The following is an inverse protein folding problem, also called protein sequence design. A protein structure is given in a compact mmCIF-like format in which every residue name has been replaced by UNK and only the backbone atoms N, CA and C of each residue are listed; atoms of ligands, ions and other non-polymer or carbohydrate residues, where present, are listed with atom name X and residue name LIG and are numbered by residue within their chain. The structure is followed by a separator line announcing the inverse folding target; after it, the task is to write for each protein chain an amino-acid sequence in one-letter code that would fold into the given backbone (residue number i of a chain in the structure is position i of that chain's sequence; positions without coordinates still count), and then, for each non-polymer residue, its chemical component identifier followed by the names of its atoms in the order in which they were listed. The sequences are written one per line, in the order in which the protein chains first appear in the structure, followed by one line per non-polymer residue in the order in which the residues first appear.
data_IF_592697406673
#
_entry.id   IF_592697406673
#
_cell.length_a   1.000
_cell.length_b   1.000
_cell.length_c   1.000
_cell.angle_alpha   90.00
_cell.angle_beta   90.00
_cell.angle_gamma   90.00
#
_symmetry.space_group_name_H-M   'P 1'
#
loop_
_entity.id
_entity.type
_entity.pdbx_description
1 polymer ?
#
# COMPACT_ATOMS: atom_id res chain seq x y z
N UNK A 1 9.34 13.81 32.48
CA UNK A 1 10.14 12.74 31.94
C UNK A 1 10.41 12.52 30.92
N UNK A 2 11.23 12.76 29.73
CA UNK A 2 11.46 12.40 28.11
C UNK A 2 10.88 10.95 27.88
N UNK A 3 10.00 10.33 27.73
CA UNK A 3 9.71 9.47 27.93
C UNK A 3 10.04 8.45 26.53
N UNK A 4 11.55 7.67 26.29
CA UNK A 4 12.35 6.99 25.05
C UNK A 4 11.25 6.10 24.38
N UNK A 5 11.59 6.21 23.45
CA UNK A 5 11.03 5.35 22.52
C UNK A 5 11.35 3.73 22.76
N UNK A 6 10.29 3.10 22.99
CA UNK A 6 10.28 1.42 23.90
C UNK A 6 10.38 0.58 23.13
N UNK A 7 11.47 -0.08 23.14
CA UNK A 7 11.73 -1.50 21.88
C UNK A 7 11.08 -2.52 22.29
N UNK A 8 10.05 -3.59 21.81
CA UNK A 8 9.79 -4.66 22.68
C UNK A 8 9.96 -5.62 20.90
N UNK A 9 9.46 -6.64 21.16
CA UNK A 9 9.46 -7.95 20.08
C UNK A 9 8.16 -8.11 19.61
N UNK A 10 8.37 -8.36 18.20
CA UNK A 10 6.89 -8.64 17.55
C UNK A 10 7.16 -10.02 16.55
N UNK A 11 6.37 -10.57 16.14
CA UNK A 11 6.66 -12.14 15.01
C UNK A 11 5.88 -11.29 14.05
N UNK A 12 6.59 -11.10 13.17
CA UNK A 12 7.02 -10.91 11.39
C UNK A 12 6.76 -11.91 10.61
N UNK A 13 6.02 -12.05 10.01
CA UNK A 13 5.40 -13.03 9.13
C UNK A 13 6.26 -12.66 7.50
N UNK A 14 7.99 -13.06 7.31
CA UNK A 14 8.26 -12.73 6.12
C UNK A 14 7.99 -13.76 4.87
N UNK A 15 8.12 -13.15 3.68
CA UNK A 15 8.32 -13.83 2.70
C UNK A 15 9.27 -15.07 2.44
N UNK A 16 8.83 -16.29 2.25
CA UNK A 16 10.03 -17.62 2.26
C UNK A 16 9.55 -18.30 1.00
N UNK A 17 8.63 -18.01 0.41
CA UNK A 17 8.96 -18.41 -1.38
C UNK A 17 10.23 -18.43 -1.90
N UNK A 18 10.22 -19.27 -3.16
CA UNK A 18 10.69 -19.24 -4.15
C UNK A 18 11.18 -17.99 -4.56
N UNK A 19 11.76 -16.88 -5.48
CA UNK A 19 11.56 -16.16 -6.42
C UNK A 19 10.59 -16.82 -7.30
N UNK A 20 9.17 -16.49 -7.58
CA UNK A 20 8.51 -17.40 -8.30
C UNK A 20 9.04 -17.10 -10.06
N UNK A 21 9.26 -18.27 -10.47
CA UNK A 21 9.65 -18.59 -11.73
C UNK A 21 8.76 -18.46 -12.46
N UNK A 22 7.44 -18.21 -12.89
CA UNK A 22 6.10 -17.65 -13.38
C UNK A 22 5.52 -16.82 -11.81
N UNK A 23 5.23 -15.55 -12.34
CA UNK A 23 4.15 -14.28 -11.39
C UNK A 23 3.18 -15.18 -10.72
N UNK A 24 2.61 -15.54 -11.72
CA UNK A 24 1.17 -15.94 -11.42
C UNK A 24 1.06 -17.31 -10.80
N UNK A 25 2.32 -18.11 -10.04
CA UNK A 25 1.81 -19.14 -8.79
C UNK A 25 2.16 -19.14 -7.50
N UNK A 26 2.85 -17.87 -7.18
CA UNK A 26 3.31 -17.15 -5.76
C UNK A 26 2.12 -17.30 -5.02
N UNK A 27 2.52 -17.44 -3.83
CA UNK A 27 1.22 -16.50 -2.63
C UNK A 27 1.40 -14.92 -2.46
N UNK A 28 0.00 -15.38 -2.24
CA UNK A 28 -0.80 -13.57 -1.54
C UNK A 28 0.14 -13.02 -0.34
N UNK A 29 0.44 -11.42 -0.43
CA UNK A 29 0.53 -10.79 0.39
C UNK A 29 -0.23 -11.27 1.99
N UNK A 30 -1.39 -11.52 1.52
CA UNK A 30 -2.55 -11.58 2.92
C UNK A 30 -2.33 -13.15 3.95
N UNK A 31 -1.82 -13.79 3.42
CA UNK A 31 -1.56 -15.49 3.63
C UNK A 31 -0.27 -15.25 4.64
N UNK A 32 -0.62 -15.62 6.27
CA UNK A 32 0.47 -15.74 7.14
C UNK A 32 1.07 -17.14 7.69
N UNK A 33 0.37 -18.09 6.71
CA UNK A 33 0.99 -19.45 6.67
C UNK A 33 1.83 -19.95 5.77
N UNK A 34 1.18 -19.94 4.04
CA UNK A 34 1.91 -20.21 3.36
C UNK A 34 3.01 -19.42 2.68
N UNK A 35 4.33 -20.09 2.76
CA UNK A 35 5.22 -19.72 1.85
C UNK A 35 5.98 -18.39 2.89
N UNK A 36 5.64 -18.12 4.48
CA UNK A 36 5.74 -17.61 5.63
C UNK A 36 7.15 -18.40 6.32
N UNK A 37 8.04 -16.94 6.82
CA UNK A 37 9.16 -17.06 7.90
C UNK A 37 8.72 -16.29 8.77
N UNK A 38 8.10 -16.97 9.96
CA UNK A 38 7.78 -16.07 11.31
C UNK A 38 9.20 -15.73 11.65
N UNK A 39 9.55 -14.89 12.10
CA UNK A 39 10.60 -14.04 12.61
C UNK A 39 10.19 -13.29 13.68
N UNK A 40 10.47 -13.40 14.97
CA UNK A 40 10.59 -12.83 16.01
C UNK A 40 11.51 -11.03 15.88
N UNK A 41 11.52 -9.66 15.53
CA UNK A 41 12.01 -8.73 14.99
C UNK A 41 11.75 -8.06 16.44
N UNK A 42 13.16 -7.35 16.89
CA UNK A 42 12.90 -6.10 17.29
C UNK A 42 11.53 -4.87 16.97
N UNK A 43 10.96 -4.39 17.55
CA UNK A 43 10.15 -3.50 16.75
C UNK A 43 10.18 -2.03 17.36
N UNK A 44 9.98 -0.41 17.21
CA UNK A 44 10.44 0.04 18.13
C UNK A 44 9.06 1.10 18.13
N UNK A 45 8.53 1.46 18.96
CA UNK A 45 7.27 2.39 19.63
C UNK A 45 8.31 3.67 19.24
N UNK A 46 6.76 4.42 18.35
CA UNK A 46 7.81 5.85 17.63
C UNK A 46 6.51 6.92 17.98
N UNK A 47 5.63 6.36 19.03
CA UNK A 47 4.38 7.29 19.78
C UNK A 47 5.08 8.44 20.22
N UNK A 48 6.50 8.54 21.21
CA UNK A 48 6.75 9.32 21.90
C UNK A 48 7.72 10.54 20.60
N UNK A 49 8.03 10.16 19.81
CA UNK A 49 8.53 10.51 18.64
C UNK A 49 7.91 11.32 17.71
N UNK A 50 6.32 11.14 17.45
CA UNK A 50 5.33 11.33 16.18
C UNK A 50 5.31 12.66 16.32
N UNK A 51 4.88 14.07 17.06
CA UNK A 51 5.07 15.29 16.98
C UNK A 51 5.58 16.07 17.83
N UNK A 52 6.96 16.09 17.66
CA UNK A 52 8.05 17.08 18.18
C UNK A 52 8.18 17.93 16.63
N UNK A 53 8.59 19.25 16.45
CA UNK A 53 8.99 20.07 15.42
C UNK A 53 10.48 19.83 15.28
N UNK A 54 11.15 19.69 14.54
CA UNK A 54 10.87 18.79 12.90
C UNK A 54 10.12 17.66 13.30
N UNK A 55 9.37 16.41 12.28
CA UNK A 55 9.23 15.46 12.59
C UNK A 55 10.34 14.67 12.74
N UNK A 56 9.95 13.53 13.26
CA UNK A 56 11.48 12.42 13.57
C UNK A 56 11.55 11.55 12.09
N UNK A 57 10.35 10.77 11.62
CA UNK A 57 9.89 10.50 10.19
C UNK A 57 9.54 10.95 9.24
N UNK A 58 10.16 11.21 8.25
CA UNK A 58 9.30 11.60 6.64
C UNK A 58 9.78 10.65 5.67
N UNK A 59 8.98 11.47 4.84
CA UNK A 59 8.67 10.53 3.54
C UNK A 59 9.55 10.36 2.56
N UNK A 60 10.62 11.16 2.90
CA UNK A 60 11.77 11.25 1.92
C UNK A 60 12.72 10.39 2.22
N UNK A 61 13.41 10.53 3.60
CA UNK A 61 14.30 9.74 4.32
C UNK A 61 13.74 7.71 4.96
N UNK A 62 12.53 8.21 5.56
CA UNK A 62 11.61 6.84 5.85
C UNK A 62 11.18 6.39 5.30
N UNK A 63 10.78 6.93 4.20
CA UNK A 63 9.35 6.52 3.74
C UNK A 63 7.96 6.47 4.18
N UNK A 64 7.98 7.00 5.54
CA UNK A 64 6.96 7.01 6.31
C UNK A 64 6.92 8.26 7.08
N UNK A 65 5.61 8.89 7.65
CA UNK A 65 5.39 9.53 8.48
C UNK A 65 3.94 9.67 8.80
N UNK A 66 3.59 10.01 10.03
CA UNK A 66 2.69 10.02 11.22
C UNK A 66 1.88 11.58 11.51
N UNK A 67 0.86 11.61 11.32
CA UNK A 67 0.35 13.07 11.59
C UNK A 67 -0.93 13.17 12.05
N UNK A 68 -1.04 14.42 12.95
CA UNK A 68 -2.24 15.05 13.60
C UNK A 68 -3.32 14.73 12.19
N UNK A 69 -4.33 14.63 12.12
CA UNK A 69 -5.12 14.42 11.19
C UNK A 69 -6.50 14.19 11.59
N UNK A 70 -7.46 14.91 12.40
CA UNK A 70 -8.57 14.68 12.39
C UNK A 70 -9.56 15.05 11.04
N UNK A 71 -10.48 13.98 11.05
CA UNK A 71 -11.65 13.63 9.73
C UNK A 71 -12.69 14.86 10.72
N UNK A 72 -13.58 15.43 9.35
CA UNK A 72 -14.91 15.61 9.79
C UNK A 72 -15.85 14.08 9.91
N UNK A 73 -15.32 13.73 9.43
CA UNK A 73 -15.84 11.97 9.98
C UNK A 73 -16.11 11.27 11.22
N UNK A 74 -15.24 11.92 12.35
CA UNK A 74 -14.63 11.53 13.59
C UNK A 74 -15.46 12.29 14.13
N UNK A 75 -16.27 13.39 14.25
CA UNK A 75 -16.83 14.64 14.70
C UNK A 75 -18.51 14.51 14.50
N UNK A 76 -19.23 14.99 15.08
CA UNK A 76 -20.86 14.95 15.49
C UNK A 76 -21.10 15.62 14.02
N UNK A 77 -22.45 15.67 13.28
CA UNK A 77 -23.26 14.61 13.67
C UNK A 77 -23.10 13.17 12.92
N UNK A 78 -21.65 12.96 12.31
CA UNK A 78 -21.12 11.64 12.24
C UNK A 78 -20.40 10.38 12.84
N UNK A 79 -20.60 8.90 12.33
CA UNK A 79 -20.24 7.39 13.38
C UNK A 79 -19.61 6.87 12.57
N UNK A 80 -19.13 6.50 13.64
CA UNK A 80 -18.41 4.92 12.73
C UNK A 80 -18.96 4.61 12.20
N UNK A 81 -20.33 4.45 11.81
CA UNK A 81 -21.26 4.28 10.28
C UNK A 81 -20.98 5.24 9.00
N UNK A 82 -20.64 5.93 9.75
CA UNK A 82 -21.01 7.55 8.48
C UNK A 82 -19.38 7.13 7.46
N UNK A 83 -18.71 5.74 8.33
CA UNK A 83 -17.21 5.44 7.40
C UNK A 83 -17.79 4.48 6.09
N UNK A 84 -18.87 3.86 6.48
CA UNK A 84 -19.20 2.92 5.13
C UNK A 84 -20.05 3.09 4.12
N UNK A 85 -20.41 4.94 4.36
CA UNK A 85 -21.56 5.95 3.04
C UNK A 85 -20.13 6.28 1.90
N UNK A 86 -20.55 5.50 0.71
CA UNK A 86 -19.97 5.78 -0.21
C UNK A 86 -19.40 7.52 -0.45
N UNK A 87 -20.07 8.28 -0.37
CA UNK A 87 -20.76 9.25 -0.53
C UNK A 87 -20.13 10.28 0.13
N UNK A 88 -19.97 9.85 1.43
CA UNK A 88 -19.60 10.76 2.62
C UNK A 88 -18.19 10.50 2.30
N UNK A 89 -17.42 9.23 1.94
CA UNK A 89 -16.45 9.27 1.97
C UNK A 89 -15.23 10.15 0.64
N UNK A 90 -16.39 10.65 -0.59
CA UNK A 90 -15.62 10.71 -1.72
C UNK A 90 -16.05 12.15 -1.40
N UNK A 91 -16.91 12.95 -0.69
CA UNK A 91 -17.42 14.24 -1.00
C UNK A 91 -16.36 14.98 0.54
N UNK A 92 -15.88 13.79 1.55
CA UNK A 92 -15.51 14.48 2.89
C UNK A 92 -13.55 14.14 2.86
N UNK A 93 -14.36 12.78 2.84
CA UNK A 93 -12.86 11.85 3.65
C UNK A 93 -11.60 11.99 2.21
N UNK A 94 -12.08 11.80 1.22
CA UNK A 94 -11.13 11.94 -0.04
C UNK A 94 -10.01 13.36 -0.40
N UNK A 95 -10.99 14.37 0.18
CA UNK A 95 -10.59 16.15 -0.14
C UNK A 95 -9.71 16.29 0.88
N UNK A 96 -9.91 15.76 1.85
CA UNK A 96 -8.88 15.91 3.03
C UNK A 96 -7.89 14.80 2.98
N UNK A 97 -8.09 13.75 2.59
CA UNK A 97 -6.53 12.65 2.19
C UNK A 97 -5.85 13.36 1.01
N UNK A 98 -6.81 14.16 0.06
CA UNK A 98 -5.27 14.90 -1.40
C UNK A 98 -5.08 16.13 -0.65
N UNK A 99 -5.40 16.77 0.21
CA UNK A 99 -5.30 18.14 0.74
C UNK A 99 -3.87 17.76 1.96
N UNK A 100 -4.19 16.31 2.79
CA UNK A 100 -2.79 16.43 3.81
C UNK A 100 -1.31 15.67 2.77
N UNK A 101 -2.19 15.34 1.91
CA UNK A 101 -0.64 14.14 0.98
C UNK A 101 -0.15 15.28 0.49
N UNK A 102 -0.85 16.39 -0.35
CA UNK A 102 0.14 17.59 -0.59
C UNK A 102 0.34 18.31 0.37
N UNK A 103 0.12 18.57 1.61
CA UNK A 103 1.10 19.35 2.79
C UNK A 103 1.80 18.61 3.17
N UNK A 104 2.46 17.01 2.89
CA UNK A 104 3.19 16.62 3.58
C UNK A 104 4.25 15.94 2.29
N UNK A 105 3.84 16.23 0.87
CA UNK A 105 4.90 15.99 0.17
C UNK A 105 5.03 16.95 -0.87
N UNK A 106 5.08 18.22 -0.76
CA UNK A 106 4.74 19.19 -2.04
C UNK A 106 3.98 18.90 -2.80
N UNK A 107 3.30 17.93 -2.87
CA UNK A 107 2.37 17.45 -4.65
C UNK A 107 2.02 18.76 -4.96
N UNK A 108 1.40 18.88 -6.41
CA UNK A 108 0.65 20.27 -6.96
C UNK A 108 -1.15 19.42 -6.97
N UNK A 109 -0.74 17.62 -7.49
CA UNK A 109 -1.57 17.38 -8.14
C UNK A 109 -1.82 15.91 -6.73
N UNK A 110 -3.16 15.84 -6.66
CA UNK A 110 -3.26 14.13 -5.84
C UNK A 110 -4.52 14.08 -6.09
N UNK A 111 -4.08 12.82 -6.72
CA UNK A 111 -5.64 11.84 -7.07
C UNK A 111 -5.49 10.29 -6.76
N UNK A 112 -6.85 10.21 -5.77
CA UNK A 112 -7.26 8.98 -5.19
C UNK A 112 -7.31 7.71 -5.80
N UNK A 113 -6.29 6.92 -5.87
CA UNK A 113 -6.74 5.47 -6.81
C UNK A 113 -7.90 4.89 -6.18
N UNK A 114 -8.10 4.10 -5.06
CA UNK A 114 -8.64 3.26 -4.51
C UNK A 114 -8.47 3.22 -2.66
N UNK A 115 -8.71 2.18 -2.35
CA UNK A 115 -8.29 1.69 -1.29
C UNK A 115 -9.34 0.80 -0.46
N UNK A 116 -8.16 0.04 0.84
CA UNK A 116 -9.26 -0.99 1.28
C UNK A 116 -9.76 -0.56 2.59
N UNK A 117 -10.40 -1.31 2.96
CA UNK A 117 -10.99 -0.90 4.52
C UNK A 117 -11.06 -2.50 5.15
N UNK A 118 -10.78 -2.46 6.27
CA UNK A 118 -10.74 -3.42 7.17
C UNK A 118 -11.85 -3.50 8.47
N UNK A 119 -12.94 -3.53 8.64
CA UNK A 119 -13.93 -3.85 9.46
C UNK A 119 -14.60 -4.53 10.04
N UNK A 120 -14.40 -5.83 9.52
CA UNK A 120 -15.22 -7.28 10.05
C UNK A 120 -13.98 -7.99 10.34
N UNK A 121 -14.14 -9.36 11.21
CA UNK A 121 -13.44 -10.28 11.72
C UNK A 121 -12.99 -10.68 10.26
N UNK A 122 -12.20 -11.48 10.10
CA UNK A 122 -11.48 -11.67 8.46
C UNK A 122 -11.08 -13.43 9.36
N UNK A 123 -11.34 -14.38 9.17
CA UNK A 123 -10.57 -15.68 9.27
C UNK A 123 -10.24 -16.16 7.60
N UNK A 124 -8.65 -16.43 7.98
CA UNK A 124 -8.17 -17.21 6.52
C UNK A 124 -8.79 -18.27 6.55
N UNK A 125 -9.34 -18.36 5.01
CA UNK A 125 -10.33 -19.70 4.42
C UNK A 125 -8.88 -20.52 4.75
N UNK A 126 -9.17 -22.04 4.67
CA UNK A 126 -8.51 -22.87 5.19
C UNK A 126 -7.98 -23.57 3.87
N UNK A 127 -8.82 -22.89 2.66
CA UNK A 127 -8.28 -23.17 1.23
C UNK A 127 -9.41 -21.92 0.59
N UNK A 128 -8.42 -21.30 -0.38
CA UNK A 128 -8.74 -20.37 -1.39
C UNK A 128 -9.82 -21.38 -2.11
N UNK A 129 -11.12 -20.78 -2.26
CA UNK A 129 -12.21 -21.92 -3.14
C UNK A 129 -11.15 -22.02 -4.91
N UNK A 130 -11.17 -23.35 -5.23
CA UNK A 130 -10.42 -23.32 -6.62
C UNK A 130 -11.75 -22.77 -7.69
N UNK A 131 -10.95 -21.69 -8.47
CA UNK A 131 -11.75 -21.33 -9.78
C UNK A 131 -12.55 -22.30 -10.11
N UNK A 132 -13.40 -22.18 -10.57
CA UNK A 132 -14.82 -22.91 -11.14
C UNK A 132 -14.15 -23.75 -12.48
N UNK A 133 -14.27 -24.80 -12.71
CA UNK A 133 -13.42 -25.50 -14.21
C UNK A 133 -14.30 -24.46 -15.03
N UNK A 134 -13.76 -24.50 -16.40
CA UNK A 134 -14.15 -23.44 -17.52
C UNK A 134 -15.25 -24.83 -18.29
N UNK A 135 -16.13 -24.35 -18.88
CA UNK A 135 -17.05 -25.31 -19.24
C UNK A 135 -16.67 -25.74 -20.27
N UNK A 136 -17.23 -26.55 -20.51
CA UNK A 136 -17.02 -28.05 -21.96
C UNK A 136 -17.11 -27.42 -23.00
N UNK A 137 -15.82 -27.40 -23.72
CA UNK A 137 -16.18 -26.39 -25.38
C UNK A 137 -15.12 -24.95 -25.41
N UNK A 138 -14.71 -24.47 -24.27
CA UNK A 138 -13.77 -23.42 -24.05
C UNK A 138 -12.40 -23.46 -25.27
N UNK A 139 -12.27 -22.72 -26.13
CA UNK A 139 -11.15 -22.84 -26.77
C UNK A 139 -10.45 -21.70 -25.75
N UNK A 140 -9.10 -21.87 -25.64
CA UNK A 140 -7.89 -21.40 -25.05
C UNK A 140 -7.30 -20.07 -26.14
N UNK A 141 -8.18 -18.86 -25.73
CA UNK A 141 -7.37 -17.99 -26.64
C UNK A 141 -5.94 -17.25 -25.94
N UNK A 142 -4.49 -17.23 -26.50
CA UNK A 142 -3.93 -16.22 -26.51
C UNK A 142 -4.61 -14.63 -26.66
N UNK A 143 -4.29 -14.53 -25.88
CA UNK A 143 -5.64 -13.43 -24.86
C UNK A 143 -6.91 -13.55 -24.41
N UNK A 144 -7.38 -13.53 -23.46
CA UNK A 144 -8.85 -13.63 -23.44
C UNK A 144 -9.10 -15.06 -22.70
N UNK A 145 -9.86 -14.89 -20.97
CA UNK A 145 -10.33 -15.91 -20.20
C UNK A 145 -11.84 -14.62 -19.08
N UNK A 146 -12.91 -14.85 -20.00
CA UNK A 146 -14.03 -13.89 -19.10
C UNK A 146 -14.09 -12.78 -20.32
N UNK A 147 -15.70 -12.24 -20.22
CA UNK A 147 -16.45 -11.24 -20.42
C UNK A 147 -16.34 -10.78 -19.42
N UNK A 148 -15.23 -9.34 -18.73
CA UNK A 148 -15.20 -8.49 -17.74
C UNK A 148 -15.72 -7.25 -18.80
N UNK A 149 -16.40 -6.90 -18.43
CA UNK A 149 -16.90 -5.15 -19.32
C UNK A 149 -15.72 -4.20 -18.71
N UNK A 150 -15.48 -3.82 -19.84
CA UNK A 150 -14.58 -2.60 -19.35
C UNK A 150 -15.42 -1.79 -18.45
N UNK A 151 -14.46 -1.17 -17.34
CA UNK A 151 -15.64 -0.46 -16.39
C UNK A 151 -15.11 0.78 -16.80
N UNK A 152 -16.31 1.43 -16.60
CA UNK A 152 -16.44 3.05 -16.51
C UNK A 152 -15.33 3.26 -14.76
N UNK A 153 -14.40 3.39 -14.89
CA UNK A 153 -13.17 3.40 -13.63
C UNK A 153 -13.01 5.04 -13.50
N UNK A 154 -14.33 5.68 -13.54
CA UNK A 154 -14.89 7.14 -13.34
C UNK A 154 -14.70 7.97 -11.83
N UNK A 155 -14.09 6.50 -10.69
CA UNK A 155 -14.17 6.56 -9.45
C UNK A 155 -13.45 5.92 -8.50
N UNK A 156 -12.86 6.25 -7.54
CA UNK A 156 -11.59 5.11 -6.72
C UNK A 156 -12.28 4.12 -6.25
N UNK A 157 -11.78 3.13 -6.73
CA UNK A 157 -11.89 1.42 -6.59
C UNK A 157 -11.44 1.31 -4.88
N UNK A 158 -12.38 1.10 -3.69
CA UNK A 158 -12.31 0.86 -2.22
C UNK A 158 -13.35 -0.39 -2.11
N UNK A 159 -12.45 -1.13 -1.82
CA UNK A 159 -12.55 -3.14 -1.38
C UNK A 159 -13.04 -2.69 0.22
N UNK A 160 -13.85 -3.59 0.40
CA UNK A 160 -14.27 -4.29 1.97
C UNK A 160 -15.01 -3.54 2.75
N UNK A 161 -15.74 -2.88 1.78
CA UNK A 161 -17.21 -2.66 2.28
C UNK A 161 -18.53 -3.58 2.07
N UNK A 162 -18.18 -4.19 0.88
CA UNK A 162 -19.68 -5.23 0.45
C UNK A 162 -19.46 -6.67 0.91
N UNK A 163 -20.41 -7.23 0.96
CA UNK A 163 -20.50 -8.53 1.69
C UNK A 163 -19.50 -9.43 0.39
N UNK A 164 -18.88 -10.46 1.43
CA UNK A 164 -17.91 -11.04 0.85
C UNK A 164 -16.71 -10.24 0.17
N UNK A 165 -16.38 -9.26 0.20
CA UNK A 165 -14.81 -8.13 -0.14
C UNK A 165 -14.48 -8.54 1.34
N UNK A 166 -14.72 -9.25 2.49
CA UNK A 166 -13.97 -9.25 4.13
C UNK A 166 -12.91 -9.22 3.66
N UNK A 167 -11.59 -8.57 4.21
CA UNK A 167 -9.97 -8.54 3.80
C UNK A 167 -9.67 -8.39 5.62
N UNK A 168 -8.62 -9.24 5.79
CA UNK A 168 -7.47 -9.38 6.41
C UNK A 168 -6.34 -8.38 6.72
N UNK A 169 -6.29 -8.13 7.56
CA UNK A 169 -4.49 -7.11 7.44
C UNK A 169 -3.62 -7.93 6.88
N UNK A 170 -3.09 -7.32 6.75
CA UNK A 170 -2.28 -8.18 5.15
C UNK A 170 -0.57 -8.66 6.19
N UNK A 171 -0.42 -10.01 6.28
CA UNK A 171 -0.04 -10.67 7.19
C UNK A 171 2.32 -10.62 6.97
N UNK A 172 2.03 -10.36 5.82
CA UNK A 172 3.53 -10.44 4.55
C UNK A 172 4.45 -9.42 4.44
N UNK A 173 5.01 -8.83 4.88
CA UNK A 173 5.76 -7.92 4.47
C UNK A 173 5.98 -7.42 3.02
N UNK A 174 5.34 -6.27 2.57
CA UNK A 174 4.79 -6.25 1.26
C UNK A 174 5.32 -4.99 1.01
N UNK A 175 5.36 -4.30 -0.28
CA UNK A 175 5.16 -2.93 -0.66
C UNK A 175 3.98 -3.13 -1.83
N UNK A 176 2.95 -1.86 -2.03
CA UNK A 176 1.90 -2.26 -3.07
C UNK A 176 2.21 -1.84 -4.26
N UNK A 177 3.20 -1.40 -4.75
CA UNK A 177 3.71 -0.84 -6.09
C UNK A 177 4.71 -1.42 -5.85
N UNK A 178 5.30 -2.24 -7.18
CA UNK A 178 6.92 -2.12 -7.50
C UNK A 178 7.27 -0.88 -8.78
N UNK A 179 7.81 -1.16 -9.34
CA UNK A 179 8.68 -0.36 -10.52
C UNK A 179 7.79 -0.12 -11.40
N UNK A 180 7.46 -1.15 -12.10
CA UNK A 180 6.51 -1.95 -13.24
C UNK A 180 4.97 -1.62 -12.73
N UNK A 181 4.72 -2.00 -11.52
CA UNK A 181 3.46 -2.01 -10.89
C UNK A 181 3.29 -0.52 -10.59
N UNK A 182 3.74 0.41 -10.17
CA UNK A 182 2.99 2.01 -10.10
C UNK A 182 3.31 2.72 -12.11
N UNK A 183 3.93 1.97 -12.62
CA UNK A 183 4.13 2.78 -13.96
C UNK A 183 2.92 2.45 -14.74
N UNK A 184 2.52 0.67 -15.08
CA UNK A 184 1.28 0.30 -15.92
C UNK A 184 0.21 0.12 -14.99
N UNK A 185 0.05 0.73 -13.63
CA UNK A 185 -0.73 1.36 -12.83
C UNK A 185 -1.44 2.83 -13.51
N UNK A 186 0.07 3.77 -13.58
CA UNK A 186 -0.37 5.06 -14.23
C UNK A 186 -1.17 5.29 -15.29
N UNK A 187 -0.80 4.45 -15.92
CA UNK A 187 -1.39 3.63 -17.45
C UNK A 187 -2.89 3.03 -17.73
N UNK A 188 -3.11 2.08 -16.71
CA UNK A 188 -3.74 1.42 -16.97
C UNK A 188 -5.01 1.29 -15.66
N UNK A 189 -4.92 2.23 -14.62
CA UNK A 189 -6.07 2.25 -13.92
C UNK A 189 -6.96 2.88 -14.05
N UNK A 190 -7.10 4.13 -14.57
CA UNK A 190 -8.57 4.86 -14.39
C UNK A 190 -7.87 6.18 -15.42
N UNK A 191 -8.73 6.64 -16.59
CA UNK A 191 -8.76 7.30 -17.58
C UNK A 191 -7.80 8.87 -17.18
N UNK A 192 -8.35 9.13 -16.10
CA UNK A 192 -8.24 10.86 -15.83
C UNK A 192 -6.72 10.80 -15.11
N UNK A 193 -6.48 9.49 -14.75
CA UNK A 193 -5.23 9.92 -14.40
C UNK A 193 -4.61 9.69 -15.07
N UNK A 194 -4.55 8.47 -16.39
CA UNK A 194 -4.03 8.16 -17.57
C UNK A 194 -3.80 9.87 -18.11
N UNK A 195 -4.78 10.81 -18.06
CA UNK A 195 -4.83 11.91 -18.77
C UNK A 195 -4.33 12.94 -18.10
N UNK A 196 -4.44 13.18 -16.61
CA UNK A 196 -3.56 13.72 -15.88
C UNK A 196 -1.90 14.05 -16.15
N UNK A 197 -1.86 12.51 -16.39
CA UNK A 197 0.30 12.09 -16.85
C UNK A 197 0.37 11.95 -18.20
N UNK A 198 -0.34 12.08 -19.21
CA UNK A 198 -0.12 12.11 -20.47
C UNK A 198 1.54 12.86 -21.33
N UNK A 199 1.74 13.59 -20.20
CA UNK A 199 3.34 14.04 -20.70
C UNK A 199 4.53 13.11 -19.56
N UNK A 200 3.69 12.82 -18.22
CA UNK A 200 5.08 12.10 -17.81
C UNK A 200 5.12 10.61 -18.44
N UNK A 201 3.89 10.11 -19.21
CA UNK A 201 3.67 8.80 -20.01
C UNK A 201 4.84 8.96 -21.40
N UNK A 202 4.48 10.39 -22.45
CA UNK A 202 5.45 10.78 -23.13
C UNK A 202 6.65 10.53 -22.73
N UNK A 203 7.07 11.24 -21.87
CA UNK A 203 8.44 10.75 -21.39
C UNK A 203 9.15 9.67 -20.87
N UNK A 204 8.50 9.07 -20.31
CA UNK A 204 8.93 8.10 -20.08
C UNK A 204 8.75 7.20 -21.23
N UNK A 205 8.28 6.86 -22.22
CA UNK A 205 8.59 6.37 -23.63
C UNK A 205 9.27 6.71 -24.36
N UNK A 206 9.66 8.27 -24.52
CA UNK A 206 10.56 8.69 -24.97
C UNK A 206 11.89 8.67 -24.69
N UNK A 207 12.19 8.25 -22.82
CA UNK A 207 13.73 7.49 -22.75
C UNK A 207 13.24 6.46 -22.60
N UNK A 208 12.21 5.26 -22.69
CA UNK A 208 12.87 4.14 -22.56
C UNK A 208 13.24 3.51 -24.36
N UNK A 209 13.25 4.74 -25.26
CA UNK A 209 13.41 4.61 -26.50
C UNK A 209 14.83 4.72 -26.50
N UNK A 210 15.43 5.64 -25.90
CA UNK A 210 17.17 5.56 -25.86
C UNK A 210 17.74 5.28 -25.35
N UNK A 211 19.37 4.82 -26.11
CA UNK A 211 20.80 4.42 -25.59
C UNK A 211 20.46 4.42 -23.62
N UNK A 212 20.71 3.40 -22.99
CA UNK A 212 20.61 3.61 -21.57
C UNK A 212 19.03 3.52 -20.93
N UNK A 213 18.01 3.44 -21.73
CA UNK A 213 16.35 3.27 -21.53
C UNK A 213 16.08 4.16 -20.68
N UNK A 214 15.10 3.51 -20.10
CA UNK A 214 14.16 4.80 -18.94
C UNK A 214 14.92 5.70 -17.80
N UNK A 215 15.94 4.60 -17.17
CA UNK A 215 16.71 5.32 -16.17
C UNK A 215 16.86 6.62 -16.38
N UNK A 216 18.17 6.24 -17.35
CA UNK A 216 19.00 7.09 -17.26
C UNK A 216 18.56 8.70 -18.43
N UNK A 217 17.54 8.03 -18.72
CA UNK A 217 17.04 9.36 -19.71
C UNK A 217 15.74 10.02 -19.51
N UNK A 218 15.18 9.40 -18.35
CA UNK A 218 13.99 9.88 -18.26
C UNK A 218 13.97 11.29 -17.49
N UNK A 219 13.22 12.60 -18.37
CA UNK A 219 13.60 13.72 -17.83
C UNK A 219 12.27 14.22 -17.24
N UNK A 220 10.63 13.52 -17.34
CA UNK A 220 9.35 14.04 -16.39
C UNK A 220 9.25 14.48 -15.45
N UNK A 221 8.17 14.84 -14.99
CA UNK A 221 7.56 15.45 -13.95
C UNK A 221 7.93 14.66 -12.81
N UNK A 222 8.26 14.66 -11.72
CA UNK A 222 8.41 14.08 -10.11
C UNK A 222 6.70 13.56 -9.80
N UNK A 223 6.97 12.29 -9.77
CA UNK A 223 5.70 11.67 -9.75
C UNK A 223 5.57 10.00 -8.73
N UNK A 224 4.74 9.95 -7.72
CA UNK A 224 4.74 9.12 -6.85
C UNK A 224 3.76 8.40 -6.62
N UNK A 225 3.44 7.07 -5.54
CA UNK A 225 2.38 6.64 -5.45
C UNK A 225 2.51 6.49 -3.72
N UNK A 226 1.45 6.46 -2.62
CA UNK A 226 1.38 6.45 -1.13
C UNK A 226 -0.18 6.06 -0.84
N UNK A 227 0.49 5.56 -0.05
CA UNK A 227 -0.98 4.70 1.29
C UNK A 227 -0.99 6.21 2.10
N UNK A 228 -2.39 6.37 2.47
CA UNK A 228 -2.67 6.66 3.80
C UNK A 228 -3.36 5.74 4.59
N UNK A 229 -3.13 5.45 6.10
CA UNK A 229 -3.69 4.78 6.93
C UNK A 229 -4.06 5.01 7.69
N UNK A 230 -5.84 5.02 8.13
CA UNK A 230 -6.54 5.84 9.23
C UNK A 230 -7.21 4.71 10.34
N UNK A 231 -6.94 4.41 11.28
CA UNK A 231 -7.21 3.94 12.62
C UNK A 231 -9.10 4.37 12.57
N UNK A 232 -9.78 2.96 12.36
CA UNK A 232 -11.76 3.44 12.71
C UNK A 232 -11.53 3.71 14.39
N UNK A 233 -11.12 2.67 15.16
CA UNK A 233 -10.64 3.27 16.62
C UNK A 233 -9.30 2.61 16.83
N UNK A 234 -9.12 2.98 18.59
CA UNK A 234 -7.76 2.71 19.04
C UNK A 234 -7.01 1.43 18.70
N UNK A 235 -5.68 1.35 17.87
CA UNK A 235 -5.47 -0.18 17.52
C UNK A 235 -4.77 -0.72 18.57
N UNK A 236 -5.05 -2.20 18.99
CA UNK A 236 -4.48 -2.65 20.39
C UNK A 236 -3.88 -4.71 19.93
N UNK A 237 -4.75 -5.02 18.58
CA UNK A 237 -4.39 -6.19 17.89
C UNK A 237 -4.52 -5.78 16.50
N UNK A 238 -3.24 -6.65 15.77
CA UNK A 238 -2.68 -6.57 14.76
C UNK A 238 -2.24 -5.10 13.49
N UNK A 239 -1.63 -4.39 14.85
CA UNK A 239 -0.96 -3.16 14.50
C UNK A 239 -0.35 -2.93 13.16
N UNK A 240 -0.17 -1.77 12.33
CA UNK A 240 0.79 -1.63 11.27
C UNK A 240 2.26 -1.17 11.52
N UNK A 241 3.02 -2.40 11.12
CA UNK A 241 4.69 -2.26 11.07
C UNK A 241 4.89 -1.62 9.81
N UNK A 242 6.29 -0.79 9.74
CA UNK A 242 6.42 0.02 8.78
C UNK A 242 8.11 -0.14 8.74
N UNK A 243 8.69 -0.46 8.03
CA UNK A 243 10.18 -0.32 7.73
C UNK A 243 10.83 0.43 7.26
N UNK A 244 12.19 1.13 8.53
CA UNK A 244 12.91 2.11 7.90
C UNK A 244 13.28 1.71 6.63
N UNK A 245 13.27 2.61 5.38
CA UNK A 245 13.64 2.24 4.06
C UNK A 245 15.36 2.28 3.84
N UNK A 246 16.03 3.08 4.94
CA UNK A 246 17.30 3.38 4.67
C UNK A 246 17.68 1.91 5.55
N UNK A 247 17.09 0.52 5.52
CA UNK A 247 17.51 -0.08 5.78
C UNK A 247 17.11 -1.73 5.44
N UNK A 248 16.59 -1.26 4.19
CA UNK A 248 16.29 -2.33 3.27
C UNK A 248 16.96 -2.53 1.83
N UNK A 249 17.63 -3.51 1.58
CA UNK A 249 18.56 -3.76 1.02
C UNK A 249 17.64 -4.25 -0.58
N UNK A 250 17.68 -3.78 -1.98
CA UNK A 250 17.13 -4.63 -2.76
C UNK A 250 16.80 -6.08 -3.38
N UNK A 251 17.80 -6.94 -2.69
CA UNK A 251 18.26 -8.18 -2.34
C UNK A 251 16.80 -8.86 -1.62
N UNK A 252 16.42 -7.52 -0.82
CA UNK A 252 15.54 -8.47 0.27
C UNK A 252 13.82 -8.77 -0.48
N UNK A 253 14.42 -7.88 -1.64
CA UNK A 253 12.50 -7.44 -2.01
C UNK A 253 12.41 -8.88 -3.09
N UNK A 254 10.93 -9.35 -3.24
CA UNK A 254 11.12 -10.62 -4.63
C UNK A 254 9.57 -9.44 -4.97
N UNK A 255 9.11 -9.53 -6.59
CA UNK A 255 8.62 -8.82 -7.11
C UNK A 255 7.33 -10.08 -7.41
N UNK A 256 6.15 -9.86 -7.09
CA UNK A 256 5.09 -10.66 -7.26
C UNK A 256 4.22 -9.97 -8.64
N UNK A 257 3.83 -10.58 -9.77
CA UNK A 257 2.87 -9.81 -10.19
C UNK A 257 1.66 -10.42 -10.47
N UNK A 258 0.69 -9.60 -10.76
CA UNK A 258 -1.04 -9.50 -10.49
C UNK A 258 -1.56 -8.96 -12.17
N UNK A 259 -2.58 -9.39 -11.99
CA UNK A 259 -3.42 -8.81 -13.37
C UNK A 259 -4.57 -8.14 -13.01
N UNK A 260 -4.83 -7.10 -13.04
CA UNK A 260 -5.69 -6.44 -12.26
C UNK A 260 -6.43 -6.05 -13.66
N UNK A 261 -7.66 -5.69 -13.02
CA UNK A 261 -8.67 -4.88 -14.47
C UNK A 261 -8.21 -3.72 -14.70
N UNK A 262 -7.95 -3.51 -16.07
CA UNK A 262 -7.77 -2.03 -16.57
C UNK A 262 -8.74 -1.51 -17.74
N UNK A 263 -8.54 -0.17 -17.64
CA UNK A 263 -9.19 0.72 -18.76
C UNK A 263 -8.92 0.59 -20.03
N UNK A 264 -8.26 -0.32 -20.73
CA UNK A 264 -8.19 -1.08 -21.51
C UNK A 264 -7.85 -2.52 -21.62
N UNK A 265 -8.07 -3.14 -20.76
CA UNK A 265 -8.43 -4.59 -20.35
C UNK A 265 -7.33 -5.20 -18.96
N UNK A 266 -7.71 -6.03 -18.94
CA UNK A 266 -6.80 -6.21 -17.71
C UNK A 266 -4.88 -5.94 -18.19
N UNK A 267 -4.21 -5.56 -17.25
CA UNK A 267 -2.96 -5.62 -17.38
C UNK A 267 -1.58 -5.99 -16.07
N UNK A 268 -0.80 -6.13 -16.42
CA UNK A 268 0.11 -6.49 -15.87
C UNK A 268 0.58 -5.89 -14.54
N UNK A 269 1.04 -5.77 -13.65
CA UNK A 269 1.44 -4.74 -12.40
C UNK A 269 2.11 -5.81 -11.49
N UNK A 270 2.85 -4.82 -10.66
CA UNK A 270 3.66 -6.13 -9.83
C UNK A 270 3.86 -5.16 -8.54
N UNK A 271 3.99 -5.99 -7.49
CA UNK A 271 4.02 -5.55 -6.15
C UNK A 271 5.52 -6.46 -5.30
N UNK A 272 6.26 -6.16 -4.48
CA UNK A 272 7.03 -6.51 -3.72
C UNK A 272 6.77 -7.38 -2.45
N UNK A 273 7.29 -8.83 -2.18
CA UNK A 273 7.27 -9.37 -0.62
C UNK A 273 8.63 -9.07 -0.15
N UNK A 274 8.66 -8.72 0.97
CA UNK A 274 10.02 -8.72 1.88
C UNK A 274 10.64 -10.09 2.37
N UNK A 275 11.56 -10.55 2.03
CA UNK A 275 11.95 -11.66 2.49
C UNK A 275 13.00 -11.21 4.13
N UNK A 276 13.25 -12.38 5.03
CA UNK A 276 13.95 -11.54 6.31
C UNK A 276 15.28 -11.02 6.42
N UNK A 277 15.59 -10.02 7.27
CA UNK A 277 16.84 -9.39 7.29
C UNK A 277 16.67 -9.08 8.74
N UNK A 278 18.35 -9.00 8.89
CA UNK A 278 18.75 -8.95 10.57
C UNK A 278 18.95 -7.44 9.77
N UNK A 279 18.77 -6.45 9.19
CA UNK A 279 18.90 -5.24 9.02
C UNK A 279 17.69 -4.44 9.23
N UNK A 280 16.93 -4.85 8.78
CA UNK A 280 15.48 -4.41 8.99
C UNK A 280 14.91 -3.43 10.15
N UNK A 281 15.08 -1.90 10.97
CA UNK A 281 14.66 -1.82 11.61
C UNK A 281 13.07 -1.25 11.31
N UNK A 282 12.00 -2.01 12.23
CA UNK A 282 10.80 -1.83 12.38
C UNK A 282 10.33 -0.81 13.36
N UNK A 283 9.36 0.00 13.06
CA UNK A 283 8.89 1.26 14.03
C UNK A 283 7.16 0.52 13.73
N UNK A 284 6.42 1.32 15.09
CA UNK A 284 4.80 1.58 14.47
C UNK A 284 4.90 2.45 15.95
N UNK A 285 3.20 2.58 15.71
CA UNK A 285 2.64 3.69 16.55
C UNK A 285 2.00 2.90 17.54
N UNK A 286 2.59 2.95 18.97
CA UNK A 286 1.62 1.99 19.64
C UNK A 286 0.20 2.87 19.97
N UNK A 287 -1.23 2.16 20.08
CA UNK A 287 -2.01 2.80 20.37
C UNK A 287 -2.74 3.79 19.77
N UNK A 288 -2.46 3.52 18.16
CA UNK A 288 -2.66 4.27 17.52
C UNK A 288 -4.12 4.37 17.10
N UNK A 289 -4.45 6.02 17.39
CA UNK A 289 -5.73 6.42 17.05
C UNK A 289 -6.27 7.19 15.86
N UNK A 290 -7.66 7.55 16.03
CA UNK A 290 -8.72 7.84 14.61
C UNK A 290 -7.94 9.10 14.51
N UNK A 291 -7.39 10.02 15.27
CA UNK A 291 -7.07 11.42 14.01
C UNK A 291 -5.48 11.52 14.04
N UNK A 292 -5.12 9.80 14.06
CA UNK A 292 -3.28 9.98 13.61
C UNK A 292 -3.55 9.29 12.28
N UNK A 293 -3.07 9.63 11.48
CA UNK A 293 -3.06 9.28 9.96
C UNK A 293 -1.71 9.03 9.52
N UNK A 294 -1.34 7.52 9.19
CA UNK A 294 -0.21 7.43 8.80
C UNK A 294 0.05 7.36 7.03
N UNK A 295 1.16 8.19 6.88
CA UNK A 295 1.30 8.37 5.50
C UNK A 295 2.63 7.17 5.28
N UNK A 296 2.48 6.65 3.82
CA UNK A 296 3.51 5.43 3.99
C UNK A 296 3.55 5.73 2.30
N UNK A 297 4.61 5.51 1.63
CA UNK A 297 5.50 5.48 0.18
C UNK A 297 5.22 4.12 -0.49
N UNK A 298 4.37 3.77 -1.21
CA UNK A 298 4.70 2.78 -2.47
C UNK A 298 5.72 3.09 -3.23
N UNK A 299 5.94 3.91 -4.14
CA UNK A 299 6.80 4.28 -5.10
C UNK A 299 7.32 6.00 -5.27
N UNK A 300 8.46 6.34 -5.41
CA UNK A 300 8.46 7.43 -6.10
C UNK A 300 9.65 7.94 -6.84
N UNK A 301 9.01 8.50 -8.09
CA UNK A 301 9.92 8.53 -9.54
C UNK A 301 11.50 8.81 -9.53
N UNK A 302 11.42 10.04 -8.08
CA UNK A 302 12.35 10.74 -7.81
C UNK A 302 13.76 9.18 -6.76
N UNK A 303 13.49 8.42 -6.24
CA UNK A 303 14.03 7.28 -5.70
C UNK A 303 14.96 6.28 -7.20
N UNK A 304 14.62 6.55 -8.28
CA UNK A 304 15.39 5.96 -9.25
C UNK A 304 16.24 6.53 -10.19
N UNK A 305 16.44 7.68 -9.48
CA UNK A 305 17.68 8.72 -10.32
C UNK A 305 18.93 8.21 -9.46
N UNK A 306 20.01 7.95 -10.96
CA UNK A 306 21.42 7.81 -9.75
C UNK A 306 21.61 8.95 -8.81
N UNK A 307 22.37 8.14 -8.07
CA UNK A 307 22.70 8.96 -6.47
C UNK A 307 21.59 9.30 -5.28
N UNK A 308 20.32 9.04 -5.97
CA UNK A 308 18.94 9.91 -5.09
C UNK A 308 18.65 9.25 -3.70
N UNK A 309 18.48 9.79 -3.00
CA UNK A 309 18.28 9.53 -1.61
C UNK A 309 16.68 9.34 -1.07
N UNK A 310 16.31 9.68 -1.91
CA UNK A 310 14.85 9.90 -2.00
C UNK A 310 14.02 8.17 -1.81
N UNK A 311 13.92 8.08 -0.26
CA UNK A 311 13.09 6.58 -0.53
C UNK A 311 12.36 6.06 -1.70
N UNK A 312 12.15 4.98 -2.24
CA UNK A 312 11.31 4.74 -2.86
C UNK A 312 10.20 3.50 -3.12
N UNK A 313 9.98 3.59 -1.28
CA UNK A 313 9.04 2.58 -1.06
C UNK A 313 8.95 1.72 0.33
N UNK A 314 8.68 1.55 0.88
CA UNK A 314 8.71 0.77 2.26
C UNK A 314 8.19 -0.87 2.29
N UNK A 315 8.82 -1.88 2.67
CA UNK A 315 7.90 -3.06 3.16
C UNK A 315 7.13 -2.46 4.33
N UNK A 316 5.28 -2.96 4.20
CA UNK A 316 4.72 -2.91 5.68
C UNK A 316 4.02 -3.92 5.40
N UNK A 317 3.39 -3.89 7.23
CA UNK A 317 2.70 -5.41 7.48
C UNK A 317 1.99 -4.73 8.22
N UNK A 318 0.68 -6.26 8.73
CA UNK A 318 0.29 -6.32 10.03
C UNK A 318 1.50 -7.43 10.85
N UNK A 319 1.93 -7.61 12.25
CA UNK A 319 2.57 -8.02 12.75
C UNK A 319 1.51 -8.58 14.11
N UNK A 320 2.08 -9.74 14.65
CA UNK A 320 1.72 -9.97 15.88
C UNK A 320 2.49 -9.82 17.14
N UNK A 321 0.99 -9.07 18.49
CA UNK A 321 2.02 -8.54 19.34
C UNK A 321 1.69 -10.00 20.51
N UNK A 322 2.11 -10.43 21.05
CA UNK A 322 2.12 -11.85 21.99
C UNK A 322 0.99 -11.01 23.37
N UNK A 323 0.18 -11.86 23.64
CA UNK A 323 -0.91 -11.56 24.56
C UNK A 323 -2.16 -10.22 24.56
N UNK A 324 -2.27 -10.06 23.02
CA UNK A 324 -3.11 -9.05 22.08
C UNK A 324 -4.38 -9.76 21.18
N UNK A 325 -4.48 -11.38 21.46
CA UNK A 325 -5.16 -12.11 20.59
C UNK A 325 -6.88 -11.92 21.28
N UNK A 326 -7.10 -11.69 22.30
CA UNK A 326 -8.37 -11.77 22.62
C UNK A 326 -9.01 -10.15 22.93
N UNK A 327 -8.06 -9.10 21.95
CA UNK A 327 -8.06 -7.88 21.91
C UNK A 327 -9.20 -7.85 21.07
N UNK A 328 -10.07 -6.78 20.49
CA UNK A 328 -10.75 -6.46 19.51
C UNK A 328 -9.79 -6.13 18.33
N UNK A 329 -10.73 -6.98 17.11
CA UNK A 329 -9.83 -6.63 16.05
C UNK A 329 -9.21 -4.96 15.43
N UNK A 330 -8.69 -4.85 14.74
CA UNK A 330 -8.22 -3.42 13.92
C UNK A 330 -9.20 -3.32 13.29
N UNK A 331 -9.64 -2.19 13.56
CA UNK A 331 -10.79 -1.59 11.99
C UNK A 331 -9.84 -0.58 11.69
N UNK A 332 -9.28 -0.70 10.24
CA UNK A 332 -8.70 0.47 9.06
C UNK A 332 -9.37 0.58 8.08
N UNK A 333 -9.38 1.80 7.58
CA UNK A 333 -9.31 2.72 6.30
C UNK A 333 -7.76 2.76 5.60
N UNK A 334 -7.99 2.48 4.70
CA UNK A 334 -6.32 2.17 3.76
C UNK A 334 -6.93 3.41 2.21
N UNK A 335 -6.40 4.40 2.03
CA UNK A 335 -6.58 4.85 0.84
C UNK A 335 -5.45 5.34 0.07
N UNK A 336 -4.79 4.74 -1.15
CA UNK A 336 -3.95 4.89 -1.51
C UNK A 336 -4.33 5.85 -2.79
N UNK A 337 -3.11 6.60 -2.56
CA UNK A 337 -3.05 8.15 -3.66
C UNK A 337 -2.20 8.02 -4.87
N UNK A 338 -2.29 8.51 -5.76
CA UNK A 338 -0.99 9.04 -6.66
C UNK A 338 -0.65 10.62 -6.82
N UNK A 339 0.10 11.04 -6.69
CA UNK A 339 1.13 12.31 -6.43
C UNK A 339 1.77 13.16 -7.72
N UNK A 340 2.02 13.96 -7.83
CA UNK A 340 2.10 14.89 -9.34
C UNK A 340 2.20 16.25 -8.62
N UNK A 341 3.89 16.54 -9.12
CA UNK A 341 4.99 17.65 -8.70
C UNK A 341 4.87 18.71 -9.79
#
# INVERSE_FOLDING_TARGET
MQEFPSITRATIHYYDGPCPADPRTGTAAGSADREANPQVMPITDIRSLLFPPPPAFTLDINGFTVVKHSSALLSRPYSRDSWNDAYLRESIHYPEIEKVVKERTGAKKVLVLGGTVRTRLFKEPERRPTPPPLPEGTVPLNTNKGNYPAFKADRPRVHGFDKGQEQGPAKKPHIDFGVDGARATLRNWRQDIADEAKDIIAAEDEAAGLPGGLWENYKGRRWGVFGTWRPLQPIKRDPLGLVDFQTVDKQDLVSYFMRPPGIYGPYETDIKLSKASAKHKWYWCKDQRPDELTILKFWDSESEKPGSKVAGGIPHTSFHLEGTDDLPPRESLEVRVIAFW
#
